data_IF_250070901735
#
_entry.id   IF_250070901735
#
_cell.length_a   1.000
_cell.length_b   1.000
_cell.length_c   1.000
_cell.angle_alpha   90.00
_cell.angle_beta   90.00
_cell.angle_gamma   90.00
#
_symmetry.space_group_name_H-M   'P 1'
#
loop_
_entity.id
_entity.type
_entity.pdbx_description
1 polymer ?
#
# COMPACT_ATOMS: atom_id res chain seq x y z
N UNK A 1 9.25 -16.11 17.29
CA UNK A 1 10.48 -14.99 16.82
C UNK A 1 9.83 -14.43 15.60
N UNK A 2 9.51 -15.10 14.90
CA UNK A 2 9.26 -14.83 13.22
C UNK A 2 8.09 -14.13 13.17
N UNK A 3 7.36 -14.68 13.86
CA UNK A 3 5.56 -14.01 14.03
C UNK A 3 5.43 -12.26 14.32
N UNK A 4 6.16 -11.84 15.31
CA UNK A 4 6.35 -10.84 16.10
C UNK A 4 7.05 -10.05 14.94
N UNK A 5 8.42 -10.52 14.29
CA UNK A 5 8.68 -9.40 13.31
C UNK A 5 7.80 -9.68 12.21
N UNK A 6 7.07 -10.21 11.36
CA UNK A 6 6.02 -9.65 10.72
C UNK A 6 5.35 -8.65 11.42
N UNK A 7 4.52 -9.40 12.59
CA UNK A 7 3.44 -8.05 12.73
C UNK A 7 4.51 -6.75 13.06
N UNK A 8 5.21 -6.45 13.39
CA UNK A 8 5.91 -5.24 13.52
C UNK A 8 6.18 -4.52 12.31
N UNK A 9 6.30 -5.53 11.07
CA UNK A 9 5.94 -5.09 9.73
C UNK A 9 5.16 -4.61 9.07
N UNK A 10 3.72 -5.19 9.37
CA UNK A 10 2.64 -4.69 9.47
C UNK A 10 2.23 -3.70 9.91
N UNK A 11 2.58 -3.07 11.43
CA UNK A 11 2.34 -2.15 12.16
C UNK A 11 3.33 -0.48 11.37
N UNK A 12 4.24 -1.03 11.43
CA UNK A 12 5.29 0.04 10.42
C UNK A 12 4.68 0.78 8.93
N UNK A 13 3.76 -0.71 7.70
CA UNK A 13 3.94 -0.50 6.73
C UNK A 13 2.26 0.48 6.95
N UNK A 14 1.98 0.19 8.17
CA UNK A 14 0.31 0.79 8.30
C UNK A 14 0.50 2.17 9.18
N UNK A 15 1.50 2.63 9.48
CA UNK A 15 2.00 3.76 10.09
C UNK A 15 2.21 4.60 8.94
N UNK A 16 3.22 3.78 7.60
CA UNK A 16 3.56 4.28 6.62
C UNK A 16 2.39 4.55 5.67
N UNK A 17 1.51 3.95 5.03
CA UNK A 17 0.12 4.27 4.73
C UNK A 17 -0.10 5.73 5.16
N UNK A 18 -0.86 5.91 6.64
CA UNK A 18 -1.30 6.98 7.23
C UNK A 18 -0.36 7.99 6.96
N UNK A 19 0.73 8.24 6.88
CA UNK A 19 1.50 9.04 6.39
C UNK A 19 1.72 9.85 4.91
N UNK A 20 1.68 8.25 4.03
CA UNK A 20 0.97 8.78 2.71
C UNK A 20 -0.08 9.23 2.12
N UNK A 21 -1.10 8.91 3.38
CA UNK A 21 -2.34 9.07 3.15
C UNK A 21 -2.59 10.85 3.68
N UNK A 22 -2.72 11.13 4.58
CA UNK A 22 -2.39 12.29 5.38
C UNK A 22 -1.56 13.55 4.59
N UNK A 23 -0.44 13.16 3.45
CA UNK A 23 0.61 14.33 2.90
C UNK A 23 -0.70 14.15 1.53
N UNK A 24 -1.80 13.07 0.86
CA UNK A 24 -1.97 13.10 -0.21
C UNK A 24 -3.45 14.58 0.52
N UNK A 25 -3.65 14.72 1.34
CA UNK A 25 -5.04 15.51 2.44
C UNK A 25 -4.34 17.18 1.64
N UNK A 26 -2.77 16.80 2.00
CA UNK A 26 -2.37 18.60 2.24
C UNK A 26 -1.68 18.91 0.83
N UNK A 27 -1.63 18.34 -0.29
CA UNK A 27 -1.05 18.65 -1.43
C UNK A 27 -1.84 18.99 -2.37
N UNK A 28 -1.84 20.35 -2.65
CA UNK A 28 -2.90 21.05 -3.23
C UNK A 28 -3.21 21.16 -4.73
N UNK A 29 -1.91 20.70 -5.74
CA UNK A 29 -1.79 20.02 -6.85
C UNK A 29 -2.36 18.38 -7.15
N UNK A 30 -3.55 18.66 -8.16
CA UNK A 30 -4.23 17.85 -8.23
C UNK A 30 -3.52 16.74 -8.65
N UNK A 31 -2.45 16.22 -9.49
CA UNK A 31 -1.62 15.19 -10.23
C UNK A 31 -0.60 14.78 -9.08
N UNK A 32 0.27 15.53 -7.92
CA UNK A 32 0.46 15.48 -7.04
C UNK A 32 -0.51 14.57 -5.96
N UNK A 33 -1.44 14.84 -5.54
CA UNK A 33 -2.41 14.40 -4.98
C UNK A 33 -2.62 12.92 -5.30
N UNK A 34 -3.03 13.03 -6.46
CA UNK A 34 -3.17 11.78 -6.52
C UNK A 34 -1.87 10.13 -7.38
N UNK A 35 -0.93 10.78 -7.29
CA UNK A 35 0.34 10.38 -7.15
C UNK A 35 0.62 9.60 -5.36
N UNK A 36 0.89 10.76 -4.57
CA UNK A 36 0.52 10.07 -3.18
C UNK A 36 -0.72 9.06 -2.81
N UNK A 37 -1.59 9.37 -3.53
CA UNK A 37 -3.08 8.22 -3.30
C UNK A 37 -2.58 7.05 -4.15
N UNK A 38 -1.64 6.84 -4.96
CA UNK A 38 -1.51 6.00 -5.75
C UNK A 38 -0.21 5.25 -4.90
N UNK A 39 0.97 5.81 -4.03
CA UNK A 39 1.96 5.31 -3.57
C UNK A 39 1.47 4.82 -2.32
N UNK A 40 0.33 5.35 -1.60
CA UNK A 40 -0.28 4.96 -0.02
C UNK A 40 -1.04 3.77 -0.41
N UNK A 41 -1.47 3.82 -1.43
CA UNK A 41 -2.37 2.61 -1.77
C UNK A 41 -1.62 1.19 -2.15
N UNK A 42 -0.36 1.50 -2.64
CA UNK A 42 0.52 0.52 -3.21
C UNK A 42 1.06 0.16 -1.58
N UNK A 43 1.37 0.99 -0.73
CA UNK A 43 1.63 0.47 0.45
C UNK A 43 0.50 -0.38 1.60
N UNK A 44 -0.70 0.04 1.20
CA UNK A 44 -2.07 -1.12 1.43
C UNK A 44 -1.70 -2.13 0.92
N UNK A 45 -1.52 -2.72 -0.20
CA UNK A 45 -1.39 -3.67 -1.14
C UNK A 45 -0.37 -4.49 -0.01
N UNK A 46 0.62 -4.15 0.00
CA UNK A 46 1.76 -4.42 0.67
C UNK A 46 1.35 -4.80 2.15
N UNK A 47 0.84 -4.30 2.64
CA UNK A 47 0.38 -4.18 4.52
C UNK A 47 -0.70 -5.73 4.23
N UNK A 48 -1.49 -5.85 3.03
CA UNK A 48 -2.52 -7.11 3.18
C UNK A 48 -1.61 -7.77 2.64
N UNK A 49 -0.96 -8.32 1.98
CA UNK A 49 0.05 -9.38 1.52
C UNK A 49 0.68 -9.85 2.89
N UNK A 50 1.44 -9.08 3.65
CA UNK A 50 2.27 -9.10 4.78
C UNK A 50 1.30 -9.86 5.58
N UNK A 51 0.02 -9.26 6.18
CA UNK A 51 -0.93 -9.58 6.97
C UNK A 51 -1.46 -11.06 6.17
N UNK A 52 -1.83 -11.36 5.32
CA UNK A 52 -2.17 -12.36 4.77
C UNK A 52 -1.19 -13.47 5.02
N UNK A 53 -0.08 -13.47 4.78
CA UNK A 53 0.89 -14.78 5.31
C UNK A 53 1.10 -14.99 6.65
N UNK A 54 0.82 -13.43 7.45
CA UNK A 54 1.23 -13.67 8.66
C UNK A 54 0.22 -14.53 9.30
N UNK A 55 -1.38 -14.42 9.12
CA UNK A 55 -2.42 -14.47 9.37
C UNK A 55 -2.43 -16.46 9.01
N UNK A 56 -2.00 -17.20 8.10
CA UNK A 56 -1.48 -18.22 8.08
C UNK A 56 -0.65 -18.91 8.87
N UNK A 57 0.40 -18.30 9.44
CA UNK A 57 1.33 -18.67 9.32
C UNK A 57 0.72 -19.17 10.92
N UNK A 58 0.09 -18.23 12.02
CA UNK A 58 -0.21 -18.25 13.06
C UNK A 58 -1.71 -19.26 13.75
N UNK A 59 -2.60 -19.08 12.12
CA UNK A 59 -3.65 -19.80 12.29
C UNK A 59 -3.68 -21.20 11.77
N UNK A 60 -4.10 -22.23 11.60
CA UNK A 60 -4.02 -22.92 10.89
C UNK A 60 -5.09 -23.57 10.93
N UNK A 61 -6.47 -22.81 10.64
CA UNK A 61 -7.89 -23.04 10.08
C UNK A 61 -8.53 -22.90 9.07
N UNK A 62 -9.57 -23.43 8.48
CA UNK A 62 -10.09 -23.70 7.27
C UNK A 62 -10.24 -22.21 6.91
N UNK A 63 -10.79 -21.48 8.21
CA UNK A 63 -11.90 -20.00 7.63
C UNK A 63 -9.91 -19.05 7.76
N UNK A 64 -8.74 -19.35 8.13
CA UNK A 64 -8.19 -18.12 8.26
C UNK A 64 -7.54 -18.43 6.69
N UNK A 65 -7.39 -19.57 5.97
CA UNK A 65 -6.84 -19.93 4.80
C UNK A 65 -7.85 -19.02 3.65
N UNK A 66 -9.07 -19.12 3.67
CA UNK A 66 -10.36 -18.16 2.86
C UNK A 66 -10.19 -17.01 3.10
N UNK A 67 -9.94 -16.28 3.96
CA UNK A 67 -9.70 -14.80 4.80
C UNK A 67 -8.37 -14.48 3.99
N UNK A 68 -7.50 -15.46 4.40
CA UNK A 68 -5.79 -15.14 4.39
C UNK A 68 -5.74 -14.78 2.57
N UNK A 69 -6.27 -15.85 1.78
CA UNK A 69 -6.55 -15.97 0.35
C UNK A 69 -6.61 -14.48 0.06
N UNK A 70 -8.34 -14.20 -0.03
CA UNK A 70 -8.81 -13.04 0.05
C UNK A 70 -8.04 -11.51 0.08
N UNK A 71 -7.29 -11.98 1.35
CA UNK A 71 -6.47 -10.70 1.82
C UNK A 71 -4.89 -10.52 0.58
N UNK A 72 -4.51 -11.77 0.06
CA UNK A 72 -3.19 -12.12 -0.88
C UNK A 72 -3.81 -11.73 -1.95
N UNK A 73 -5.09 -12.23 -2.37
CA UNK A 73 -5.69 -11.73 -3.98
C UNK A 73 -6.04 -10.29 -4.17
N UNK A 74 -6.79 -9.44 -3.17
CA UNK A 74 -7.00 -7.83 -2.63
C UNK A 74 -5.61 -7.06 -3.04
N UNK A 75 -4.83 -7.51 -2.20
CA UNK A 75 -3.21 -7.00 -1.48
C UNK A 75 -3.11 -6.94 -3.31
N UNK A 76 -2.30 -8.04 -3.90
CA UNK A 76 -1.69 -8.11 -5.01
C UNK A 76 -2.26 -7.21 -5.89
N UNK A 77 -3.68 -7.28 -5.90
CA UNK A 77 -4.30 -6.68 -7.19
C UNK A 77 -4.04 -5.30 -7.14
N UNK A 78 -4.29 -5.06 -5.58
CA UNK A 78 -4.17 -3.51 -5.49
C UNK A 78 -2.41 -2.60 -5.79
N UNK A 79 -1.93 -3.74 -5.38
CA UNK A 79 -0.46 -3.54 -5.83
C UNK A 79 0.27 -3.19 -7.28
N UNK A 80 -0.63 -3.94 -7.54
CA UNK A 80 -0.31 -4.29 -9.33
C UNK A 80 -0.91 -2.80 -10.09
N UNK A 81 -2.02 -2.94 -9.97
CA UNK A 81 -2.53 -1.43 -10.45
C UNK A 81 -2.34 -0.27 -9.93
N UNK A 82 -2.39 -0.04 -8.35
CA UNK A 82 -1.67 1.11 -7.80
C UNK A 82 -0.28 1.39 -8.10
N UNK A 83 0.87 0.39 -8.45
CA UNK A 83 2.23 0.57 -9.20
C UNK A 83 2.49 1.34 -10.25
N UNK A 84 1.50 0.76 -11.30
CA UNK A 84 1.17 1.17 -12.64
C UNK A 84 0.69 2.40 -12.86
N UNK A 85 -0.26 3.07 -11.62
CA UNK A 85 -0.71 4.26 -11.72
C UNK A 85 0.27 5.00 -11.20
N UNK A 86 0.88 4.78 -10.04
CA UNK A 86 2.29 5.34 -9.59
C UNK A 86 3.26 5.96 -10.42
N UNK A 87 3.75 4.82 -11.23
CA UNK A 87 4.63 5.02 -12.67
C UNK A 87 3.94 5.82 -13.57
N UNK A 88 2.57 6.26 -13.74
CA UNK A 88 2.04 7.08 -14.83
C UNK A 88 2.18 8.32 -14.18
N UNK A 89 1.77 8.66 -13.31
CA UNK A 89 1.20 10.17 -12.63
C UNK A 89 2.88 10.45 -12.18
N UNK A 90 4.00 9.37 -12.00
CA UNK A 90 5.26 9.80 -11.83
C UNK A 90 5.91 10.51 -12.90
N UNK A 91 5.43 10.30 -13.97
CA UNK A 91 6.09 10.96 -15.21
C UNK A 91 5.44 12.44 -15.25
N UNK A 92 4.04 12.76 -15.00
CA UNK A 92 3.65 13.74 -15.13
C UNK A 92 4.17 14.68 -13.88
N UNK A 93 4.53 14.25 -12.96
CA UNK A 93 4.95 15.14 -11.35
C UNK A 93 5.95 15.97 -11.84
N UNK A 94 6.86 15.34 -12.51
CA UNK A 94 8.61 16.24 -12.73
C UNK A 94 7.95 16.91 -13.90
N UNK A 95 6.89 17.34 -15.04
CA UNK A 95 6.25 18.17 -15.67
C UNK A 95 5.52 19.60 -15.22
N UNK A 96 4.94 18.87 -14.31
CA UNK A 96 3.96 19.67 -13.23
C UNK A 96 4.77 20.54 -12.53
N UNK A 97 5.72 19.98 -11.80
CA UNK A 97 6.91 20.84 -11.11
C UNK A 97 7.68 22.12 -11.90
N UNK A 98 8.56 21.51 -12.89
CA UNK A 98 8.96 22.49 -13.72
C UNK A 98 8.20 23.76 -14.06
N UNK A 99 6.85 23.33 -14.76
CA UNK A 99 5.91 24.43 -15.36
C UNK A 99 5.36 25.23 -13.96
N UNK A 100 5.81 25.02 -12.51
CA UNK A 100 5.50 25.65 -11.87
C UNK A 100 6.26 26.15 -10.93
N UNK A 101 7.52 26.14 -11.11
CA UNK A 101 8.75 26.41 -10.86
C UNK A 101 9.36 28.39 -11.16
#
# INVERSE_FOLDING_TARGET
MLNIILVALIVITFVWYFYFKTKQFRTPLPIRKKWFGAKASVCLGAFLLFFGINFIIIYQSSVTYIVAGLFILLGGYFTYHNVKVAKHYGQFVEEELSINQ
#
